data_IF_425236620695
#
_entry.id   IF_425236620695
#
_cell.length_a   1.000
_cell.length_b   1.000
_cell.length_c   1.000
_cell.angle_alpha   90.00
_cell.angle_beta   90.00
_cell.angle_gamma   90.00
#
_symmetry.space_group_name_H-M   'P 1'
#
loop_
_entity.id
_entity.type
_entity.pdbx_description
1 polymer ?
#
# COMPACT_ATOMS: atom_id res chain seq x y z
N UNK A 1 11.09 10.41 -2.58
CA UNK A 1 11.46 9.17 -2.64
C UNK A 1 10.76 8.20 -1.67
N UNK A 2 9.94 8.42 -0.55
CA UNK A 2 9.05 8.02 0.08
C UNK A 2 7.67 7.62 -0.57
N UNK A 3 6.97 6.78 -1.22
CA UNK A 3 5.63 6.15 -1.64
C UNK A 3 5.14 5.05 -0.60
N UNK A 4 3.32 5.08 -0.85
CA UNK A 4 2.92 4.26 -0.50
C UNK A 4 2.13 3.51 -1.41
N UNK A 5 2.28 3.90 -3.20
CA UNK A 5 1.76 3.70 -4.30
C UNK A 5 2.71 2.56 -4.84
N UNK A 6 3.10 1.67 -5.74
CA UNK A 6 3.93 1.06 -6.38
C UNK A 6 4.07 1.39 -7.66
N UNK A 7 2.50 0.85 -8.07
CA UNK A 7 1.49 1.23 -9.14
C UNK A 7 1.96 2.48 -9.45
N UNK A 8 1.61 3.50 -8.48
CA UNK A 8 1.80 4.67 -9.28
C UNK A 8 3.46 5.78 -9.20
N UNK A 9 3.91 5.18 -8.70
CA UNK A 9 5.47 5.94 -8.66
C UNK A 9 6.74 4.77 -9.07
N UNK A 10 6.13 3.62 -9.04
CA UNK A 10 7.45 3.58 -9.58
C UNK A 10 8.04 3.34 -10.86
N UNK A 11 7.08 3.46 -11.64
CA UNK A 11 7.82 4.26 -13.27
C UNK A 11 8.76 4.92 -13.23
N UNK A 12 8.74 6.13 -11.89
CA UNK A 12 10.08 7.47 -11.91
C UNK A 12 11.39 6.52 -11.42
N UNK A 13 11.23 5.05 -10.89
CA UNK A 13 12.29 5.02 -10.33
C UNK A 13 12.93 3.29 -11.13
N UNK A 14 12.61 3.69 -12.81
CA UNK A 14 12.82 2.95 -13.78
C UNK A 14 14.35 2.82 -14.03
N UNK A 15 14.82 1.85 -13.65
CA UNK A 15 16.69 1.25 -13.07
C UNK A 15 17.26 1.48 -12.26
N UNK A 16 16.39 1.93 -11.25
CA UNK A 16 17.08 2.04 -10.39
C UNK A 16 16.88 1.34 -9.11
N UNK A 17 17.46 1.73 -7.82
CA UNK A 17 17.71 0.87 -6.61
C UNK A 17 16.35 1.40 -5.86
N UNK A 18 15.47 0.26 -5.39
CA UNK A 18 14.42 0.85 -4.79
C UNK A 18 14.46 -0.23 -3.50
N UNK A 19 13.35 0.14 -2.36
CA UNK A 19 13.06 -0.55 -0.76
C UNK A 19 11.76 -0.72 -1.25
N UNK A 20 11.19 -2.25 -0.80
CA UNK A 20 9.54 -2.11 -0.23
C UNK A 20 9.82 -2.37 1.48
N UNK A 21 9.02 -1.71 2.21
CA UNK A 21 9.01 -2.52 3.66
C UNK A 21 7.65 -2.88 3.80
N UNK A 22 7.15 -4.20 4.48
CA UNK A 22 6.15 -4.59 4.61
C UNK A 22 6.38 -6.12 4.29
N UNK A 23 5.47 -7.18 4.82
CA UNK A 23 5.62 -8.33 4.64
C UNK A 23 4.00 -9.15 4.79
N UNK A 24 3.19 -8.23 4.13
CA UNK A 24 1.84 -8.63 3.49
C UNK A 24 1.77 -9.07 2.33
N UNK A 25 0.38 -9.02 1.34
CA UNK A 25 0.29 -9.05 0.45
C UNK A 25 0.97 -8.15 -0.95
N UNK A 26 0.38 -7.03 -0.54
CA UNK A 26 0.62 -5.58 -0.65
C UNK A 26 2.12 -5.38 -1.22
N UNK A 27 3.34 -5.95 0.10
CA UNK A 27 4.58 -5.76 0.09
C UNK A 27 5.13 -6.40 -1.08
N UNK A 28 4.73 -7.80 -1.42
CA UNK A 28 5.16 -8.90 -2.09
C UNK A 28 5.03 -8.66 -3.42
N UNK A 29 3.34 -7.78 -3.83
CA UNK A 29 3.26 -8.19 -5.31
C UNK A 29 3.71 -6.37 -5.50
N UNK A 30 4.04 -5.23 -4.78
CA UNK A 30 4.79 -4.38 -4.96
C UNK A 30 6.01 -4.43 -4.90
N UNK A 31 7.11 -5.47 -4.46
CA UNK A 31 8.24 -5.90 -5.09
C UNK A 31 8.00 -7.05 -5.97
N UNK A 32 7.04 -7.53 -6.42
CA UNK A 32 7.18 -8.11 -7.91
C UNK A 32 7.22 -7.23 -9.04
N UNK A 33 6.12 -6.30 -8.90
CA UNK A 33 5.86 -5.07 -10.00
C UNK A 33 7.08 -4.63 -10.00
N UNK A 34 7.93 -3.81 -9.12
CA UNK A 34 9.01 -2.91 -9.17
C UNK A 34 10.16 -3.93 -9.71
N UNK A 35 10.05 -4.96 -9.57
CA UNK A 35 11.15 -6.01 -10.09
C UNK A 35 11.09 -5.65 -11.65
N UNK A 36 10.10 -5.67 -12.23
CA UNK A 36 10.20 -5.59 -13.78
C UNK A 36 10.79 -4.17 -14.10
N UNK A 37 10.40 -3.33 -13.44
CA UNK A 37 10.30 -1.66 -13.82
C UNK A 37 12.35 -1.55 -12.77
N UNK A 38 12.37 -1.62 -12.01
CA UNK A 38 13.66 -1.09 -11.13
C UNK A 38 15.19 -2.29 -11.19
N UNK A 39 16.06 -1.35 -11.28
CA UNK A 39 16.92 -1.91 -11.17
C UNK A 39 17.25 -3.62 -10.22
N UNK A 40 17.46 -3.37 -9.21
CA UNK A 40 17.29 -4.14 -7.69
C UNK A 40 15.79 -3.39 -6.83
N UNK A 41 15.43 -4.71 -6.04
CA UNK A 41 14.33 -4.17 -4.88
C UNK A 41 14.80 -5.34 -3.67
N UNK A 42 15.02 -4.41 -2.47
CA UNK A 42 15.34 -4.71 -1.27
C UNK A 42 13.74 -4.53 -0.65
N UNK A 43 13.05 -5.63 -0.37
CA UNK A 43 12.00 -6.20 0.57
C UNK A 43 12.74 -6.27 1.98
N UNK A 44 12.34 -5.30 2.75
CA UNK A 44 12.37 -5.20 4.64
C UNK A 44 11.23 -5.92 5.13
N UNK A 45 11.63 -6.70 5.81
CA UNK A 45 10.39 -7.35 6.76
C UNK A 45 11.12 -7.22 8.33
N UNK A 46 9.89 -7.28 9.23
CA UNK A 46 10.08 -7.23 10.36
C UNK A 46 10.51 -8.65 11.45
N UNK A 47 9.84 -9.43 10.74
CA UNK A 47 9.54 -10.87 10.83
C UNK A 47 10.02 -11.50 9.67
N UNK A 48 10.36 -12.96 10.09
CA UNK A 48 10.43 -14.43 8.97
C UNK A 48 9.02 -14.54 8.84
N UNK A 49 8.26 -14.28 9.32
CA UNK A 49 6.68 -14.95 8.71
C UNK A 49 5.99 -13.87 8.01
N UNK A 50 5.61 -14.42 7.09
CA UNK A 50 4.98 -13.04 5.62
C UNK A 50 3.29 -13.74 5.73
N UNK A 51 2.61 -12.74 5.81
CA UNK A 51 1.00 -12.84 5.71
C UNK A 51 0.92 -12.76 4.65
N UNK A 52 1.78 -12.63 3.32
CA UNK A 52 1.22 -12.67 2.10
C UNK A 52 1.79 -14.11 1.52
N UNK A 53 0.57 -14.46 0.53
CA UNK A 53 0.16 -15.48 -0.23
C UNK A 53 1.65 -16.42 -0.45
N UNK A 54 1.56 -17.73 -0.77
CA UNK A 54 2.62 -18.54 -0.42
C UNK A 54 3.47 -18.53 -2.02
N UNK A 55 2.56 -19.00 -3.07
CA UNK A 55 2.62 -18.28 -4.23
C UNK A 55 3.49 -17.36 -4.63
N UNK A 56 2.90 -16.29 -4.15
CA UNK A 56 3.30 -14.80 -4.66
C UNK A 56 5.27 -14.82 -3.66
N UNK A 57 5.24 -15.16 -2.31
CA UNK A 57 6.13 -15.20 -1.96
C UNK A 57 7.23 -16.19 -2.25
N UNK A 58 7.09 -17.33 -3.34
CA UNK A 58 8.29 -18.12 -3.93
C UNK A 58 8.45 -17.59 -4.91
N UNK A 59 7.69 -16.56 -5.87
CA UNK A 59 7.89 -15.65 -6.84
C UNK A 59 8.92 -15.01 -6.80
N UNK A 60 8.64 -14.10 -5.60
CA UNK A 60 9.56 -13.00 -5.38
C UNK A 60 11.15 -13.61 -4.63
N UNK A 61 10.93 -15.07 -4.23
CA UNK A 61 12.22 -15.19 -3.99
C UNK A 61 13.24 -15.87 -4.81
N UNK A 62 12.69 -16.02 -6.80
CA UNK A 62 13.24 -16.48 -7.62
C UNK A 62 13.45 -15.60 -8.14
N UNK A 63 13.17 -14.38 -8.52
CA UNK A 63 13.70 -13.01 -8.36
C UNK A 63 15.04 -12.65 -8.26
N UNK A 64 15.77 -12.94 -9.35
CA UNK A 64 17.20 -12.02 -9.28
C UNK A 64 17.40 -10.82 -8.53
N UNK A 65 16.58 -9.99 -9.50
CA UNK A 65 16.89 -8.65 -8.51
C UNK A 65 15.97 -8.28 -7.23
N UNK A 66 15.28 -9.32 -6.68
CA UNK A 66 14.83 -9.34 -5.45
C UNK A 66 15.50 -9.44 -3.77
N UNK A 67 16.21 -8.76 -3.25
CA UNK A 67 16.74 -9.25 -2.25
C UNK A 67 15.82 -8.99 -1.06
N UNK A 68 15.76 -10.43 -0.69
CA UNK A 68 14.67 -10.03 0.88
C UNK A 68 15.30 -10.08 2.61
N UNK A 69 15.30 -9.17 3.11
CA UNK A 69 15.40 -9.05 4.42
C UNK A 69 14.34 -9.15 5.49
N UNK A 70 14.82 -10.29 6.37
CA UNK A 70 13.71 -10.37 7.17
C UNK A 70 14.40 -10.40 8.78
N UNK A 71 13.70 -10.16 9.59
CA UNK A 71 13.85 -9.71 10.87
C UNK A 71 14.61 -8.22 11.15
N UNK A 72 14.05 -7.56 10.35
CA UNK A 72 15.15 -5.98 10.23
C UNK A 72 13.50 -5.38 9.82
N UNK A 73 14.36 -3.99 10.14
CA UNK A 73 13.13 -2.93 10.76
C UNK A 73 13.90 -1.65 10.08
N UNK A 74 13.28 -0.54 9.82
CA UNK A 74 14.06 0.80 9.61
C UNK A 74 14.40 1.30 10.34
N UNK A 75 15.18 2.27 10.96
CA UNK A 75 16.09 2.76 12.05
C UNK A 75 15.55 4.40 11.60
N UNK A 76 16.17 4.65 10.17
CA UNK A 76 16.25 6.28 10.23
C UNK A 76 16.18 6.04 8.38
N UNK A 77 15.62 7.34 7.79
CA UNK A 77 16.05 7.36 6.35
C UNK A 77 17.37 8.41 6.13
N UNK A 78 17.85 8.30 5.33
CA UNK A 78 19.35 8.71 4.53
C UNK A 78 18.99 9.56 3.21
N UNK A 79 19.13 10.86 3.47
CA UNK A 79 19.63 12.21 2.68
C UNK A 79 20.69 12.60 2.07
N UNK A 80 20.60 13.07 0.77
CA UNK A 80 21.89 13.71 0.63
C UNK A 80 21.62 15.48 0.44
N UNK A 81 22.31 15.74 0.13
CA UNK A 81 22.84 16.97 0.06
C UNK A 81 21.83 18.01 -0.31
N UNK A 82 20.25 17.57 -1.43
CA UNK A 82 19.69 17.89 -1.83
C UNK A 82 18.27 17.74 -0.94
N UNK A 83 18.05 16.82 -0.30
CA UNK A 83 17.24 16.23 0.72
C UNK A 83 16.45 15.52 0.30
N UNK A 84 17.36 15.20 -0.87
CA UNK A 84 16.24 13.37 -1.46
C UNK A 84 16.97 12.04 -0.84
N UNK A 85 15.96 11.17 -1.08
CA UNK A 85 16.34 9.82 -0.16
C UNK A 85 17.16 9.33 -1.23
N UNK A 86 18.39 8.79 -0.23
CA UNK A 86 19.73 8.28 -0.55
C UNK A 86 19.88 6.68 -0.26
N UNK A 87 19.01 6.63 0.67
CA UNK A 87 19.02 4.90 1.66
C UNK A 87 18.33 5.24 2.65
N UNK A 88 18.24 3.81 3.20
CA UNK A 88 17.92 3.40 4.78
C UNK A 88 18.71 3.21 5.90
N UNK A 89 18.48 3.55 6.92
CA UNK A 89 19.52 2.63 7.90
C UNK A 89 18.09 1.91 8.64
N UNK A 90 18.98 -0.03 8.92
CA UNK A 90 17.87 -0.55 9.22
C UNK A 90 18.73 -0.63 10.97
N UNK A 91 17.84 -1.24 11.64
CA UNK A 91 17.71 -1.76 13.25
C UNK A 91 19.56 -2.15 13.65
N UNK A 92 19.51 -3.22 12.85
CA UNK A 92 20.81 -3.98 12.74
C UNK A 92 22.42 -2.74 12.54
N UNK A 93 22.21 -1.59 11.92
CA UNK A 93 23.08 -0.72 11.34
C UNK A 93 23.63 -0.80 10.10
N UNK A 94 22.64 -1.93 9.10
CA UNK A 94 23.10 -1.72 7.61
C UNK A 94 22.30 -0.80 7.29
N UNK A 95 23.48 -0.31 6.41
CA UNK A 95 22.84 0.54 5.36
C UNK A 95 21.91 -0.07 3.71
N UNK A 96 21.51 0.53 3.51
CA UNK A 96 20.54 -0.07 2.41
C UNK A 96 20.84 1.06 1.37
N UNK A 97 21.19 1.18 0.42
CA UNK A 97 21.22 2.22 -0.54
C UNK A 97 19.75 2.05 -1.51
N UNK A 98 18.98 3.52 -1.92
CA UNK A 98 18.06 3.08 -2.59
C UNK A 98 17.78 4.69 -2.89
N UNK A 99 17.00 4.75 -4.04
CA UNK A 99 16.59 6.06 -4.37
C UNK A 99 15.04 6.44 -4.53
N UNK A 100 14.20 5.21 -3.67
CA UNK A 100 12.51 5.33 -3.54
C UNK A 100 12.55 4.29 -2.51
N UNK A 101 11.54 4.06 -1.05
CA UNK A 101 11.41 3.50 -0.20
C UNK A 101 10.03 3.11 -0.61
N UNK A 102 9.15 1.91 -0.54
CA UNK A 102 7.39 2.05 -0.72
C UNK A 102 7.47 1.23 0.52
N UNK A 103 6.04 2.27 0.89
CA UNK A 103 6.03 1.91 2.69
C UNK A 103 4.91 0.82 2.30
N UNK A 104 4.42 -0.40 2.79
CA UNK A 104 3.65 -1.33 3.00
C UNK A 104 2.94 -2.29 3.97
N UNK A 105 3.14 -1.56 4.90
CA UNK A 105 2.96 -2.21 6.15
C UNK A 105 1.67 -1.71 6.62
N UNK A 106 0.27 -1.97 5.95
CA UNK A 106 -1.01 -1.73 5.83
C UNK A 106 -0.98 -0.25 6.13
N UNK A 107 -2.88 0.11 6.06
CA UNK A 107 -3.62 1.49 6.58
C UNK A 107 -4.63 0.64 7.56
N UNK A 108 -5.08 1.68 8.05
CA UNK A 108 -5.98 1.62 9.22
C UNK A 108 -7.30 2.80 8.18
N UNK A 109 -8.05 2.36 8.43
CA UNK A 109 -9.16 3.13 7.70
C UNK A 109 -9.88 4.93 8.86
N UNK A 110 -9.60 5.53 8.53
CA UNK A 110 -10.27 6.61 9.94
C UNK A 110 -11.77 6.56 10.00
N UNK A 111 -12.03 5.24 10.39
CA UNK A 111 -13.72 5.25 10.70
C UNK A 111 -13.82 5.19 11.81
N UNK A 112 -13.20 5.54 13.06
CA UNK A 112 -13.48 5.25 14.30
C UNK A 112 -14.54 6.12 14.90
N UNK A 113 -15.17 7.44 14.21
CA UNK A 113 -16.28 8.24 14.85
C UNK A 113 -17.35 7.60 14.36
N UNK A 114 -17.45 6.40 13.28
CA UNK A 114 -18.43 5.51 12.92
C UNK A 114 -18.74 4.30 13.69
N UNK A 115 -17.95 4.08 14.82
CA UNK A 115 -18.16 2.73 15.18
C UNK A 115 -19.22 2.34 15.79
N UNK A 116 -20.28 3.23 16.34
CA UNK A 116 -21.60 3.20 16.76
C UNK A 116 -22.62 3.00 15.72
N UNK A 117 -23.12 2.97 14.46
CA UNK A 117 -23.21 2.65 13.52
C UNK A 117 -23.45 1.53 12.82
N UNK A 118 -22.20 0.73 13.57
CA UNK A 118 -22.23 -0.83 12.74
C UNK A 118 -22.13 -0.71 11.25
N UNK A 119 -21.59 0.09 10.39
CA UNK A 119 -21.95 -0.50 9.07
C UNK A 119 -20.05 -0.66 8.61
N UNK A 120 -18.87 -0.82 9.46
CA UNK A 120 -17.69 -1.10 8.57
C UNK A 120 -17.79 -3.02 9.02
N UNK A 121 -17.00 -3.25 8.48
CA UNK A 121 -16.56 -5.00 8.32
C UNK A 121 -15.38 -4.61 9.65
N UNK A 122 -14.89 -5.93 9.90
CA UNK A 122 -13.88 -5.98 10.70
C UNK A 122 -12.18 -5.34 11.05
N UNK A 123 -12.24 -5.21 9.21
CA UNK A 123 -10.80 -3.94 9.10
C UNK A 123 -11.19 -2.77 9.49
N UNK A 124 -12.48 -2.37 9.88
CA UNK A 124 -12.90 -1.06 10.02
C UNK A 124 -13.46 -0.25 8.89
N UNK A 125 -13.53 -0.89 7.31
CA UNK A 125 -13.85 -0.25 6.39
C UNK A 125 -15.13 -0.63 6.34
N UNK A 126 -15.93 0.93 5.69
CA UNK A 126 -17.30 1.08 5.73
C UNK A 126 -17.64 -0.12 4.27
N UNK A 127 -18.85 -0.94 4.47
CA UNK A 127 -19.38 -1.40 3.79
C UNK A 127 -20.67 -0.79 3.28
N UNK A 128 -20.58 -0.70 2.17
CA UNK A 128 -21.24 -0.70 1.02
C UNK A 128 -21.88 -1.39 -0.18
N UNK A 129 -23.35 -1.50 -0.77
CA UNK A 129 -23.69 -1.71 -1.80
C UNK A 129 -22.97 -0.71 -3.43
N UNK A 130 -23.36 -1.74 -4.31
CA UNK A 130 -22.77 -1.41 -5.79
C UNK A 130 -23.34 0.40 -6.08
N UNK A 131 -23.72 0.61 -5.64
CA UNK A 131 -25.21 2.35 -5.89
C UNK A 131 -23.88 3.69 -4.57
N UNK A 132 -22.91 2.54 -3.61
CA UNK A 132 -22.20 3.42 -2.41
C UNK A 132 -22.91 3.60 -1.01
N UNK A 133 -23.77 2.84 -1.12
CA UNK A 133 -24.77 3.33 -0.25
C UNK A 133 -24.67 2.16 0.99
N UNK A 134 -25.12 2.64 2.19
CA UNK A 134 -24.69 1.99 3.21
C UNK A 134 -25.32 1.06 4.05
N UNK A 135 -26.04 0.21 4.77
CA UNK A 135 -26.76 -0.26 5.90
C UNK A 135 -27.84 0.98 6.18
N UNK A 136 -27.13 1.90 6.10
CA UNK A 136 -28.21 3.36 7.07
C UNK A 136 -28.55 3.94 5.85
N UNK A 137 -29.68 4.49 5.74
CA UNK A 137 -30.62 5.21 4.95
C UNK A 137 -30.00 6.56 4.76
N UNK A 138 -29.31 7.22 3.46
CA UNK A 138 -29.02 8.26 3.53
C UNK A 138 -27.69 8.59 3.61
N UNK A 139 -26.95 7.72 4.02
CA UNK A 139 -25.63 7.50 4.47
C UNK A 139 -24.98 6.88 3.00
N UNK A 140 -23.83 7.06 2.59
CA UNK A 140 -23.33 6.55 1.88
C UNK A 140 -21.51 6.87 1.66
N UNK A 141 -20.64 5.62 1.75
CA UNK A 141 -19.77 6.01 1.31
C UNK A 141 -18.58 5.68 0.62
N UNK A 142 -17.73 6.58 -0.38
CA UNK A 142 -16.84 6.25 -1.11
C UNK A 142 -15.45 6.39 -1.06
N UNK A 143 -14.80 5.94 -2.29
CA UNK A 143 -13.24 5.86 -1.76
C UNK A 143 -12.64 5.11 -1.26
N UNK A 144 -11.20 5.39 -0.12
CA UNK A 144 -10.27 4.66 0.03
C UNK A 144 -10.95 3.74 1.56
N UNK A 145 -11.81 4.50 1.93
CA UNK A 145 -12.79 4.48 3.50
C UNK A 145 -13.86 3.25 2.80
N UNK A 146 -14.06 2.90 1.98
CA UNK A 146 -14.84 1.72 1.78
C UNK A 146 -14.24 0.45 1.77
N UNK A 147 -15.10 -0.81 1.75
CA UNK A 147 -14.66 -1.72 2.04
C UNK A 147 -14.33 -2.09 0.55
N UNK A 148 -13.61 -3.05 -0.11
CA UNK A 148 -12.89 -3.45 -1.47
C UNK A 148 -12.57 -2.49 -2.51
N UNK A 149 -12.60 -0.81 -1.73
CA UNK A 149 -11.75 -0.01 -2.82
C UNK A 149 -10.62 -0.29 -3.45
N UNK A 150 -10.06 0.08 -4.49
CA UNK A 150 -8.88 -0.19 -5.06
C UNK A 150 -7.86 1.05 -4.89
N UNK A 151 -8.06 1.73 -3.71
CA UNK A 151 -7.77 2.74 -3.74
C UNK A 151 -6.69 3.39 -4.56
N UNK A 152 -7.27 4.10 -4.92
CA UNK A 152 -7.01 4.57 -6.81
C UNK A 152 -7.52 6.06 -6.67
N UNK A 153 -6.93 7.04 -7.15
CA UNK A 153 -7.72 8.43 -7.00
C UNK A 153 -8.87 8.12 -8.44
N UNK A 154 -8.47 7.57 -9.29
CA UNK A 154 -9.74 7.30 -10.23
C UNK A 154 -10.98 6.54 -9.60
N UNK A 155 -10.74 5.65 -9.60
CA UNK A 155 -11.70 4.96 -8.46
C UNK A 155 -12.74 5.25 -7.12
N UNK A 156 -11.99 6.81 -6.76
CA UNK A 156 -12.53 7.06 -5.75
C UNK A 156 -13.50 8.47 -6.22
N UNK A 157 -12.76 8.80 -7.45
CA UNK A 157 -13.62 9.70 -8.35
C UNK A 157 -15.26 8.92 -8.85
N UNK A 158 -14.45 7.72 -9.36
CA UNK A 158 -15.90 7.00 -9.65
C UNK A 158 -16.86 7.06 -9.05
N UNK A 159 -16.74 6.06 -7.78
CA UNK A 159 -17.54 5.93 -6.75
C UNK A 159 -18.28 7.48 -6.30
N UNK A 160 -17.50 8.58 -6.18
CA UNK A 160 -18.60 9.69 -5.57
C UNK A 160 -19.12 10.14 -7.04
N UNK A 161 -19.48 9.96 -8.57
CA UNK A 161 -20.09 9.93 -9.57
C UNK A 161 -21.06 8.86 -9.08
N UNK A 162 -21.25 7.58 -8.88
CA UNK A 162 -22.19 6.43 -8.59
C UNK A 162 -22.96 6.50 -7.35
N UNK A 163 -22.38 7.50 -5.90
CA UNK A 163 -22.89 8.09 -5.51
C UNK A 163 -23.76 8.81 -5.67
N UNK A 164 -23.20 9.95 -6.27
CA UNK A 164 -24.58 11.07 -6.82
C UNK A 164 -25.43 10.80 -7.34
N UNK A 165 -25.28 9.87 -8.37
CA UNK A 165 -26.05 9.51 -9.29
C UNK A 165 -27.34 8.16 -8.06
N UNK A 166 -27.01 7.60 -7.72
CA UNK A 166 -27.70 7.12 -6.48
C UNK A 166 -28.81 7.93 -5.74
N UNK A 167 -27.82 8.99 -5.67
CA UNK A 167 -28.54 9.72 -3.84
C UNK A 167 -29.87 10.46 -5.15
N UNK A 168 -29.66 10.92 -6.39
CA UNK A 168 -30.64 11.92 -7.39
C UNK A 168 -31.46 10.68 -7.49
N UNK A 169 -31.26 10.06 -7.55
CA UNK A 169 -32.39 8.69 -8.42
C UNK A 169 -33.41 8.13 -6.99
N UNK A 170 -32.64 8.72 -5.66
CA UNK A 170 -33.45 8.49 -4.45
C UNK A 170 -34.37 9.59 -4.16
N UNK A 171 -34.43 11.12 -4.83
CA UNK A 171 -35.42 12.05 -4.36
C UNK A 171 -36.46 11.64 -5.62
#
# INVERSE_FOLDING_TARGET
GISHCAICDGSLYKNQDVTVIGGGSSAIESALYLSNICKNVTLIHHSDIFKAEKSKLALAKEKKNIVIKTNESVKSFLKDDENLLKGITLKSGEKVMCKACFICIGFTPATNILKKLNITNEDGYIIVDNNMKTSINNIYAVGDVRANSPCQIITSMTDGVVASLSIINSI
#
